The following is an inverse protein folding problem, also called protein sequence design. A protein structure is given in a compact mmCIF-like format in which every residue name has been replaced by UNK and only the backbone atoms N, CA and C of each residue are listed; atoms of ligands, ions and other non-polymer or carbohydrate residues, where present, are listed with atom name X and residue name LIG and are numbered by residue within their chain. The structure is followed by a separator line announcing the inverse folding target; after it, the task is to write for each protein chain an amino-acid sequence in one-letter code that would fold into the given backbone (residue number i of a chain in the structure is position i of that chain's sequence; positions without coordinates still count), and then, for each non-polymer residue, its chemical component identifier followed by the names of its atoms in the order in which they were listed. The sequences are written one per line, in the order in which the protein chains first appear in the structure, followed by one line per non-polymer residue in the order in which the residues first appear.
data_IF_255517365121
#
_entry.id   IF_255517365121
#
_cell.length_a   1.000
_cell.length_b   1.000
_cell.length_c   1.000
_cell.angle_alpha   90.00
_cell.angle_beta   90.00
_cell.angle_gamma   90.00
#
_symmetry.space_group_name_H-M   'P 1'
#
loop_
_entity.id
_entity.type
_entity.pdbx_description
1 polymer ?
#
# COMPACT_ATOMS: atom_id res chain seq x y z
N UNK A 1 4.75 6.49 -19.16
CA UNK A 1 5.39 5.39 -18.30
C UNK A 1 5.33 3.98 -18.83
N UNK A 2 6.20 3.54 -19.31
CA UNK A 2 5.71 1.83 -19.47
C UNK A 2 5.88 0.82 -18.33
N UNK A 3 6.03 -0.69 -17.46
CA UNK A 3 6.23 -1.37 -16.61
C UNK A 3 7.43 -1.47 -16.68
N UNK A 4 8.37 -1.52 -15.61
CA UNK A 4 9.92 -1.46 -15.12
C UNK A 4 9.85 -2.55 -15.72
N UNK A 5 11.04 -3.28 -16.21
CA UNK A 5 11.77 -4.49 -16.58
C UNK A 5 12.82 -4.70 -18.05
N UNK A 6 12.76 -5.67 -18.55
CA UNK A 6 13.66 -5.61 -19.53
C UNK A 6 13.31 -5.81 -20.52
N UNK A 7 13.93 -4.60 -21.61
CA UNK A 7 13.30 -4.59 -22.87
C UNK A 7 14.28 -5.27 -24.47
N UNK A 8 13.58 -5.44 -25.35
CA UNK A 8 14.56 -5.69 -26.36
C UNK A 8 14.06 -4.76 -27.46
N UNK A 9 14.98 -3.62 -28.03
CA UNK A 9 14.73 -2.96 -29.11
C UNK A 9 15.59 -4.06 -30.65
N UNK A 10 14.85 -4.47 -31.82
CA UNK A 10 15.01 -4.38 -33.03
C UNK A 10 14.64 -3.80 -33.56
N UNK A 11 16.06 -3.40 -34.49
CA UNK A 11 16.00 -2.35 -35.72
C UNK A 11 16.56 -2.98 -37.04
N UNK A 12 15.27 -3.13 -38.02
CA UNK A 12 15.35 -3.56 -39.39
C UNK A 12 15.94 -2.69 -40.27
N UNK A 13 16.52 -2.43 -41.16
CA UNK A 13 16.96 -1.62 -42.33
C UNK A 13 16.62 -2.97 -43.60
N UNK A 14 15.42 -2.14 -44.46
CA UNK A 14 15.02 -2.59 -45.67
C UNK A 14 16.12 -1.99 -46.95
N UNK A 15 17.26 -3.03 -47.76
CA UNK A 15 18.11 -2.32 -48.49
C UNK A 15 17.59 -3.25 -49.65
N UNK A 16 17.69 -3.01 -51.07
CA UNK A 16 17.66 -3.55 -51.93
C UNK A 16 17.41 -4.74 -51.95
N UNK A 17 16.30 -5.68 -51.11
CA UNK A 17 15.41 -6.74 -51.21
C UNK A 17 16.21 -7.55 -50.45
N UNK A 18 17.11 -6.76 -49.07
CA UNK A 18 17.56 -7.86 -47.81
C UNK A 18 17.57 -6.60 -46.42
N UNK A 19 16.89 -7.81 -46.26
CA UNK A 19 16.86 -6.94 -44.28
C UNK A 19 18.03 -7.40 -43.65
N UNK A 20 18.49 -6.38 -43.12
CA UNK A 20 19.44 -6.43 -41.91
C UNK A 20 18.90 -5.86 -40.60
N UNK A 21 19.07 -6.74 -39.56
CA UNK A 21 18.54 -6.24 -37.86
C UNK A 21 19.53 -5.71 -37.08
N UNK A 22 19.25 -5.16 -36.19
CA UNK A 22 20.22 -5.22 -35.25
C UNK A 22 19.17 -5.05 -33.68
N UNK A 23 19.89 -5.74 -32.39
CA UNK A 23 18.91 -6.01 -31.43
C UNK A 23 19.61 -5.36 -30.40
N UNK A 24 18.99 -4.86 -29.38
CA UNK A 24 20.07 -3.53 -28.18
C UNK A 24 18.73 -4.20 -27.37
N UNK A 25 19.46 -4.72 -26.08
CA UNK A 25 18.97 -4.61 -24.91
C UNK A 25 19.16 -3.54 -24.26
N UNK A 26 17.90 -3.33 -23.66
CA UNK A 26 18.03 -2.28 -22.49
C UNK A 26 16.84 -2.33 -21.02
N UNK A 27 16.81 -2.22 -19.79
CA UNK A 27 16.12 -1.95 -18.78
C UNK A 27 15.40 -0.48 -18.36
N UNK A 28 13.83 -0.40 -18.31
CA UNK A 28 13.90 0.36 -17.71
C UNK A 28 13.63 -0.09 -15.86
N UNK A 29 13.80 0.69 -15.06
CA UNK A 29 13.33 0.82 -13.85
C UNK A 29 11.96 1.73 -12.84
N UNK A 30 11.49 1.11 -12.17
CA UNK A 30 10.59 1.85 -11.26
C UNK A 30 11.16 3.54 -11.12
N UNK A 31 10.04 4.12 -11.12
CA UNK A 31 10.60 5.92 -10.53
C UNK A 31 10.58 5.74 -9.10
N UNK A 32 11.48 5.58 -8.50
CA UNK A 32 11.16 5.98 -7.08
C UNK A 32 11.27 6.97 -6.52
N UNK A 33 11.73 8.28 -7.03
CA UNK A 33 11.37 9.53 -7.10
C UNK A 33 9.78 9.88 -6.80
N UNK A 34 8.63 9.11 -7.56
CA UNK A 34 7.02 9.43 -7.90
C UNK A 34 6.17 8.25 -7.25
N UNK A 35 6.56 7.84 -6.29
CA UNK A 35 5.94 6.74 -5.68
C UNK A 35 4.45 7.30 -4.89
N UNK A 36 3.65 6.13 -5.06
CA UNK A 36 2.26 6.55 -5.46
C UNK A 36 1.32 5.26 -3.94
N UNK A 37 1.31 6.09 -2.87
CA UNK A 37 0.91 5.18 -1.36
C UNK A 37 -1.03 5.04 -1.63
N UNK A 38 -1.13 3.66 -1.52
CA UNK A 38 -3.17 3.54 -1.34
C UNK A 38 -2.85 3.11 -0.30
N UNK A 39 -3.56 3.61 0.58
CA UNK A 39 -4.50 1.87 1.81
C UNK A 39 -6.05 1.84 1.78
N UNK A 40 -6.54 1.16 1.79
CA UNK A 40 -7.56 0.33 1.59
C UNK A 40 -7.86 -0.74 3.03
N UNK A 41 -9.20 -1.08 3.23
CA UNK A 41 -9.75 -1.78 4.24
C UNK A 41 -10.85 -2.68 3.84
N UNK A 42 -10.98 -4.18 4.79
CA UNK A 42 -12.07 -4.67 4.25
C UNK A 42 -13.41 -4.31 4.28
N UNK A 43 -14.18 -4.84 3.36
CA UNK A 43 -15.88 -4.11 2.69
C UNK A 43 -16.43 -4.88 4.25
N UNK A 44 -17.10 -3.89 5.16
CA UNK A 44 -17.72 -4.63 6.21
C UNK A 44 -17.64 -2.91 6.95
N UNK A 45 -18.17 -3.59 8.35
CA UNK A 45 -18.92 -2.66 9.72
C UNK A 45 -17.82 -3.48 10.06
N UNK A 46 -17.23 -2.47 11.53
CA UNK A 46 -16.56 -2.59 12.05
C UNK A 46 -17.25 -2.35 13.60
N UNK A 47 -16.78 -3.90 14.50
CA UNK A 47 -17.31 -3.62 15.83
C UNK A 47 -16.39 -3.42 16.92
N UNK A 48 -17.05 -3.15 18.36
CA UNK A 48 -16.40 -2.92 19.26
C UNK A 48 -15.52 -3.72 20.02
N UNK A 49 -15.50 -4.82 19.17
CA UNK A 49 -15.17 -6.28 20.19
C UNK A 49 -13.93 -6.57 20.04
N UNK A 50 -13.00 -6.34 19.74
CA UNK A 50 -11.29 -6.41 19.25
C UNK A 50 -10.86 -7.20 17.79
N UNK A 51 -12.43 -7.39 17.20
CA UNK A 51 -12.27 -8.83 16.45
C UNK A 51 -11.27 -7.52 14.93
N UNK A 52 -10.15 -8.07 14.40
CA UNK A 52 -9.40 -7.85 13.61
C UNK A 52 -10.29 -7.09 12.07
N UNK A 53 -9.97 -6.45 11.41
CA UNK A 53 -10.20 -5.95 10.31
C UNK A 53 -9.38 -5.94 9.68
N UNK A 54 -8.80 -6.56 8.07
CA UNK A 54 -7.74 -6.55 7.58
C UNK A 54 -7.87 -4.83 6.76
N UNK A 55 -6.33 -4.27 7.00
CA UNK A 55 -5.76 -3.09 6.26
C UNK A 55 -4.59 -2.87 5.06
N UNK A 56 -4.64 -3.12 3.62
CA UNK A 56 -3.94 -2.85 2.71
C UNK A 56 -3.51 -1.77 2.35
N UNK A 57 -2.26 -1.65 2.25
CA UNK A 57 -1.35 -0.56 1.57
C UNK A 57 -0.48 -0.87 0.60
N UNK A 58 -0.58 -0.06 -0.29
CA UNK A 58 0.06 -0.73 -1.67
C UNK A 58 0.97 0.31 -2.36
N UNK A 59 2.48 0.42 -2.69
CA UNK A 59 3.27 1.28 -3.06
C UNK A 59 3.71 0.97 -4.20
N UNK A 60 3.51 2.09 -5.04
CA UNK A 60 4.23 1.16 -6.62
C UNK A 60 4.39 3.00 -7.14
N UNK A 61 4.83 2.94 -8.16
CA UNK A 61 5.14 4.45 -8.88
C UNK A 61 4.14 4.62 -9.55
N UNK A 62 3.73 6.07 -10.46
CA UNK A 62 2.53 6.48 -11.19
C UNK A 62 2.47 4.80 -12.31
N UNK A 63 3.20 4.27 -12.87
CA UNK A 63 2.95 3.44 -13.71
C UNK A 63 2.46 2.06 -13.50
N UNK A 64 2.59 1.68 -11.62
CA UNK A 64 1.67 0.57 -11.28
C UNK A 64 2.93 -0.12 -10.98
N UNK A 65 4.55 0.07 -11.22
CA UNK A 65 5.53 -0.76 -10.73
C UNK A 65 5.72 -0.55 -9.48
N UNK A 66 5.90 -2.06 -8.76
CA UNK A 66 5.93 -2.36 -7.03
C UNK A 66 7.22 -1.39 -7.15
N UNK A 67 7.47 -0.27 -5.86
CA UNK A 67 8.28 0.06 -5.29
C UNK A 67 8.75 -0.74 -3.90
N UNK A 68 9.70 -0.84 -3.47
CA UNK A 68 10.38 -1.60 -2.32
C UNK A 68 10.22 -0.66 -0.83
N UNK A 69 9.99 -0.82 -0.02
CA UNK A 69 10.12 -0.89 1.40
C UNK A 69 9.68 -1.14 2.72
N UNK A 70 9.67 -0.33 3.44
CA UNK A 70 8.70 -0.87 4.83
C UNK A 70 7.80 0.28 5.38
N UNK A 71 6.32 -0.09 5.32
CA UNK A 71 5.42 0.36 5.64
C UNK A 71 5.03 0.39 7.10
N UNK A 72 5.12 1.67 8.30
CA UNK A 72 4.52 1.99 9.25
C UNK A 72 2.90 1.96 8.92
N UNK A 73 2.40 0.94 10.04
CA UNK A 73 0.48 0.93 10.28
C UNK A 73 0.71 1.86 11.50
N UNK A 74 -0.50 2.73 11.87
CA UNK A 74 -1.12 3.47 12.85
C UNK A 74 -2.71 3.16 13.02
N UNK A 75 -3.08 3.47 14.34
CA UNK A 75 -4.64 3.94 14.17
C UNK A 75 -4.51 4.40 15.28
N UNK A 76 -6.19 4.88 15.43
CA UNK A 76 -6.63 5.99 16.71
C UNK A 76 -8.20 6.29 16.16
N UNK A 77 -8.52 6.56 17.57
CA UNK A 77 -9.70 7.40 18.11
C UNK A 77 -9.69 8.42 17.86
N UNK A 78 -10.78 9.48 17.07
CA UNK A 78 -10.89 10.91 17.59
C UNK A 78 -11.48 10.99 18.43
N UNK A 79 -12.12 10.20 19.37
CA UNK A 79 -12.58 10.76 21.20
C UNK A 79 -10.71 10.98 22.16
N UNK A 80 -10.44 9.38 21.80
CA UNK A 80 -9.04 9.09 22.43
C UNK A 80 -8.36 8.48 21.39
N UNK A 81 -7.27 9.40 21.30
CA UNK A 81 -6.60 9.28 19.73
C UNK A 81 -4.95 8.76 20.52
N UNK A 82 -4.77 8.75 21.73
CA UNK A 82 -4.05 8.24 22.40
C UNK A 82 -4.62 6.68 23.33
N UNK A 83 -5.57 6.25 23.12
CA UNK A 83 -6.31 4.76 23.36
C UNK A 83 -5.06 3.85 23.28
N UNK A 84 -5.13 2.74 24.03
CA UNK A 84 -3.71 1.52 24.05
C UNK A 84 -5.01 0.10 23.50
N UNK A 85 -6.44 0.74 23.37
CA UNK A 85 -7.51 -0.22 23.03
C UNK A 85 -7.69 -0.57 21.48
N UNK A 86 -7.17 0.53 20.52
CA UNK A 86 -6.62 0.60 19.34
C UNK A 86 -5.74 0.11 18.84
N UNK A 87 -5.50 -0.71 17.86
CA UNK A 87 -4.45 -1.23 17.98
C UNK A 87 -4.25 -1.77 15.79
N UNK A 88 -2.96 -1.40 15.73
CA UNK A 88 -2.68 -2.20 14.37
C UNK A 88 -1.37 -3.42 14.39
N UNK A 89 -1.83 -4.13 14.07
CA UNK A 89 -0.83 -5.70 13.96
C UNK A 89 -1.29 -6.09 12.47
N UNK A 90 0.38 -6.43 12.47
CA UNK A 90 1.35 -5.97 12.46
C UNK A 90 1.62 -4.42 12.48
N UNK A 91 2.16 -3.82 13.35
CA UNK A 91 2.55 -1.81 12.77
C UNK A 91 3.24 -1.72 12.44
N UNK A 92 4.19 -2.48 11.54
CA UNK A 92 5.11 -2.46 10.54
C UNK A 92 5.57 -4.11 9.66
N UNK A 93 5.69 -3.16 8.47
CA UNK A 93 5.52 -4.21 7.22
C UNK A 93 6.42 -4.18 6.16
N UNK A 94 7.33 -4.84 6.00
CA UNK A 94 8.05 -4.94 4.17
C UNK A 94 7.29 -5.15 3.54
N UNK A 95 7.32 -4.21 2.49
CA UNK A 95 6.19 -4.49 0.90
C UNK A 95 6.62 -6.04 0.43
N UNK A 96 5.45 -6.29 0.14
CA UNK A 96 6.00 -7.64 -1.05
C UNK A 96 6.94 -7.22 -2.32
N UNK A 97 7.16 -8.22 -3.40
CA UNK A 97 7.55 -7.90 -4.38
C UNK A 97 6.46 -7.21 -5.18
N UNK A 98 5.55 -7.01 -5.00
CA UNK A 98 4.13 -6.75 -5.54
C UNK A 98 3.88 -5.53 -4.77
N UNK A 99 4.67 -4.85 -4.17
CA UNK A 99 4.58 -3.82 -3.46
C UNK A 99 3.44 -3.86 -2.51
N UNK A 100 2.70 -4.97 -2.03
CA UNK A 100 1.24 -4.50 -1.23
C UNK A 100 2.17 -5.00 0.68
N UNK A 101 1.68 -4.33 1.33
CA UNK A 101 1.53 -4.53 2.79
C UNK A 101 -0.06 -4.70 3.42
N UNK A 102 0.16 -5.92 4.43
CA UNK A 102 -1.11 -6.13 5.38
C UNK A 102 -0.95 -5.92 6.37
N UNK A 103 -1.72 -5.43 7.08
CA UNK A 103 -2.00 -5.27 8.61
C UNK A 103 -3.30 -5.19 9.15
N UNK A 104 -3.33 -5.11 10.50
CA UNK A 104 -5.55 -5.86 11.03
C UNK A 104 -5.01 -4.82 12.01
N UNK A 105 -6.25 -3.71 11.54
CA UNK A 105 -7.06 -2.81 12.82
C UNK A 105 -7.95 -3.90 13.51
N UNK A 106 -7.62 -3.65 14.76
CA UNK A 106 -8.67 -3.73 15.90
C UNK A 106 -9.01 -3.11 17.17
N UNK A 107 -10.13 -2.80 17.73
CA UNK A 107 -10.48 -1.80 18.56
C UNK A 107 -11.62 -2.62 19.35
N UNK A 108 -11.80 -1.75 20.84
CA UNK A 108 -12.70 -1.84 21.80
C UNK A 108 -13.29 -0.95 21.96
N UNK A 109 -13.02 0.24 21.41
CA UNK A 109 -14.04 1.33 21.05
C UNK A 109 -14.65 1.28 19.95
N UNK A 110 -16.06 2.25 20.28
CA UNK A 110 -16.87 2.26 18.99
C UNK A 110 -16.63 4.07 18.65
N UNK A 111 -17.17 4.56 17.90
CA UNK A 111 -17.15 5.68 17.01
C UNK A 111 -16.26 5.80 15.80
N UNK A 112 -15.67 7.21 15.25
CA UNK A 112 -14.52 7.24 14.41
C UNK A 112 -13.63 6.79 14.65
N UNK A 113 -12.50 5.91 13.91
CA UNK A 113 -11.22 5.75 13.74
C UNK A 113 -10.29 6.81 13.10
N UNK A 114 -9.67 6.57 12.74
CA UNK A 114 -8.33 6.92 11.62
C UNK A 114 -7.25 6.03 11.48
N UNK A 115 -6.98 5.28 10.33
CA UNK A 115 -5.81 4.36 9.92
C UNK A 115 -5.06 4.89 9.28
N UNK A 116 -4.05 4.89 9.41
CA UNK A 116 -2.77 5.46 8.88
C UNK A 116 -1.45 5.11 8.65
N UNK A 117 -1.24 4.33 6.95
CA UNK A 117 -0.35 4.22 6.68
C UNK A 117 0.83 5.15 6.10
N UNK A 118 2.21 5.12 6.26
CA UNK A 118 3.31 6.09 6.16
C UNK A 118 4.74 4.48 6.03
N UNK A 119 5.23 5.66 4.63
CA UNK A 119 6.32 4.79 4.03
C UNK A 119 7.38 6.03 3.92
N UNK A 120 8.75 5.61 4.61
CA UNK A 120 9.51 6.92 3.68
C UNK A 120 10.77 5.96 3.06
N UNK A 121 11.12 6.74 1.93
CA UNK A 121 12.38 6.13 1.40
C UNK A 121 12.99 7.40 1.32
N UNK A 122 14.53 6.80 0.58
CA UNK A 122 15.65 7.81 0.30
C UNK A 122 15.22 9.60 -0.07
N UNK A 123 14.31 9.67 -0.72
CA UNK A 123 13.41 10.97 -1.55
C UNK A 123 12.57 12.07 -0.79
N UNK A 124 11.79 10.90 0.07
CA UNK A 124 10.19 11.16 0.16
C UNK A 124 9.33 10.35 1.22
N UNK A 125 8.78 10.93 2.05
CA UNK A 125 7.63 10.33 2.76
C UNK A 125 6.47 10.12 2.18
N UNK A 126 5.69 9.45 2.27
CA UNK A 126 4.51 9.03 1.74
C UNK A 126 3.74 8.62 2.94
N UNK A 127 2.44 9.56 3.42
CA UNK A 127 1.71 9.04 4.13
C UNK A 127 0.09 8.83 3.42
N UNK A 128 -0.61 8.16 3.89
CA UNK A 128 -2.11 8.17 3.53
C UNK A 128 -3.09 7.57 4.88
N UNK A 129 -4.44 7.81 4.85
CA UNK A 129 -4.94 7.56 5.91
C UNK A 129 -6.20 7.96 5.08
N UNK A 130 -7.35 6.89 6.14
CA UNK A 130 -8.63 6.96 6.07
C UNK A 130 -9.66 7.10 7.71
N UNK A 131 -10.93 7.07 7.22
CA UNK A 131 -11.39 7.12 8.52
C UNK A 131 -12.29 5.65 8.44
N UNK A 132 -12.36 5.21 9.36
CA UNK A 132 -13.86 4.55 9.95
C UNK A 132 -14.51 4.53 10.91
N UNK A 133 -15.77 4.10 11.02
CA UNK A 133 -16.60 4.16 11.99
C UNK A 133 -16.63 2.97 12.10
N UNK A 134 -16.61 3.00 14.05
CA UNK A 134 -16.51 0.98 14.84
C UNK A 134 -17.96 1.27 15.86
N UNK A 135 -18.83 0.32 14.93
CA UNK A 135 -20.27 0.45 15.79
C UNK A 135 -19.96 -0.58 17.14
N UNK A 136 -20.76 0.16 18.41
CA UNK A 136 -20.92 -0.31 19.53
C UNK A 136 -21.76 -1.44 19.80
N UNK A 137 -21.35 -2.88 20.12
CA UNK A 137 -22.42 -3.72 20.58
C UNK A 137 -22.99 -3.53 21.20
N UNK A 138 -24.18 -3.98 21.40
CA UNK A 138 -25.15 -4.33 22.86
C UNK A 138 -24.62 -5.16 23.92
N UNK A 139 -24.52 -4.51 24.82
CA UNK A 139 -23.86 -5.11 26.38
C UNK A 139 -24.97 -6.59 26.37
N UNK A 140 -23.89 -7.57 26.96
CA UNK A 140 -24.77 -9.03 26.71
C UNK A 140 -25.29 -8.66 28.35
N UNK A 141 -26.77 -8.88 28.41
CA UNK A 141 -27.45 -9.17 29.74
C UNK A 141 -26.92 -10.27 30.70
N UNK A 142 -26.40 -9.86 31.65
CA UNK A 142 -25.63 -11.28 32.18
C UNK A 142 -26.35 -11.63 33.11
#
# INVERSE_FOLDING_TARGET
GRTAGSYKLTATLNELGSDVSAVKSFSLYADEANGVLSLEKDYGYEVNDGSPTGIYARFVDHFGNPLSGTVEFSAGSEDSPTSQRVKMEPATVTLSSTGNAASEFSTYESGYHWIKAKITNSKKTYEKELTTFVVKLPEKDS
#
